data_IF_822305871277
#
_entry.id   IF_822305871277
#
_cell.length_a   1.000
_cell.length_b   1.000
_cell.length_c   1.000
_cell.angle_alpha   90.00
_cell.angle_beta   90.00
_cell.angle_gamma   90.00
#
_symmetry.space_group_name_H-M   'P 1'
#
loop_
_entity.id
_entity.type
_entity.pdbx_description
1 polymer ?
#
# COMPACT_ATOMS: atom_id res chain seq x y z
N UNK A 1 -24.35 -68.00 -12.25
CA UNK A 1 -25.10 -66.79 -11.69
C UNK A 1 -23.65 -66.29 -11.03
N UNK A 2 -23.20 -65.63 -12.42
CA UNK A 2 -21.92 -64.51 -11.39
C UNK A 2 -22.46 -63.34 -11.36
N UNK A 3 -21.82 -63.03 -10.22
CA UNK A 3 -22.46 -62.03 -9.20
C UNK A 3 -21.34 -60.68 -9.29
N UNK A 4 -21.69 -60.07 -10.33
CA UNK A 4 -21.26 -58.16 -10.90
C UNK A 4 -20.87 -57.42 -9.45
N UNK A 5 -19.71 -57.64 -9.09
CA UNK A 5 -19.13 -56.73 -8.22
C UNK A 5 -19.26 -55.08 -8.06
N UNK A 6 -19.91 -54.14 -7.98
CA UNK A 6 -20.05 -52.81 -8.10
C UNK A 6 -18.65 -52.45 -8.02
N UNK A 7 -18.78 -51.56 -9.78
CA UNK A 7 -17.53 -50.69 -9.70
C UNK A 7 -17.79 -49.37 -8.45
N UNK A 8 -16.53 -49.10 -8.22
CA UNK A 8 -16.28 -47.95 -7.09
C UNK A 8 -16.78 -46.53 -7.49
N UNK A 9 -17.54 -45.65 -7.12
CA UNK A 9 -17.88 -44.45 -8.04
C UNK A 9 -16.82 -43.78 -7.93
N UNK A 10 -16.87 -42.84 -9.21
CA UNK A 10 -15.71 -41.91 -9.53
C UNK A 10 -15.77 -40.93 -8.30
N UNK A 11 -16.46 -40.37 -7.68
CA UNK A 11 -17.04 -39.88 -6.50
C UNK A 11 -15.66 -40.14 -5.45
N UNK A 12 -15.71 -41.16 -4.91
CA UNK A 12 -15.21 -42.37 -3.79
C UNK A 12 -13.75 -41.99 -4.33
N UNK A 13 -13.05 -42.15 -5.55
CA UNK A 13 -11.86 -42.31 -5.87
C UNK A 13 -11.37 -40.94 -6.05
N UNK A 14 -12.10 -39.79 -6.24
CA UNK A 14 -11.60 -38.60 -6.34
C UNK A 14 -11.42 -38.22 -4.87
N UNK A 15 -12.14 -38.72 -3.98
CA UNK A 15 -12.08 -37.94 -2.58
C UNK A 15 -11.09 -38.82 -1.54
N UNK A 16 -10.78 -39.96 -1.96
CA UNK A 16 -9.85 -40.61 -1.24
C UNK A 16 -8.31 -39.96 -2.00
N UNK A 17 -8.32 -39.73 -3.03
CA UNK A 17 -7.05 -39.12 -3.51
C UNK A 17 -6.76 -37.36 -3.09
N UNK A 18 -7.59 -36.79 -2.47
CA UNK A 18 -7.66 -35.50 -2.01
C UNK A 18 -7.61 -35.90 -0.39
N UNK A 19 -7.56 -36.63 0.16
CA UNK A 19 -7.53 -37.48 1.75
C UNK A 19 -6.38 -37.65 1.56
N UNK A 20 -5.79 -38.63 0.86
CA UNK A 20 -4.37 -38.84 0.89
C UNK A 20 -3.37 -38.05 0.15
N UNK A 21 -3.27 -36.99 0.06
CA UNK A 21 -2.73 -35.68 -0.25
C UNK A 21 -2.46 -35.17 0.66
N UNK A 22 -3.82 -34.70 1.55
CA UNK A 22 -3.53 -34.01 2.53
C UNK A 22 -3.31 -34.38 3.67
N UNK A 23 -2.73 -36.08 3.74
CA UNK A 23 -1.89 -36.68 4.53
C UNK A 23 -0.65 -36.76 3.98
N UNK A 24 -0.38 -36.66 3.04
CA UNK A 24 1.14 -36.84 2.66
C UNK A 24 1.76 -35.28 2.96
N UNK A 25 1.03 -34.52 3.27
CA UNK A 25 0.96 -32.49 3.33
C UNK A 25 1.39 -32.83 4.55
N UNK A 26 0.52 -33.63 5.38
CA UNK A 26 0.74 -33.41 6.43
C UNK A 26 1.99 -33.93 7.36
N UNK A 27 2.27 -35.16 6.64
CA UNK A 27 3.21 -36.13 7.29
C UNK A 27 4.63 -35.26 6.62
N UNK A 28 4.67 -34.89 5.63
CA UNK A 28 6.06 -34.17 4.73
C UNK A 28 5.93 -32.51 6.09
N UNK A 29 5.17 -31.87 6.26
CA UNK A 29 5.11 -30.73 7.07
C UNK A 29 5.47 -31.39 8.77
N UNK A 30 4.85 -32.14 9.49
CA UNK A 30 5.52 -33.22 10.47
C UNK A 30 7.31 -34.01 10.41
N UNK A 31 7.47 -33.95 9.17
CA UNK A 31 8.79 -34.69 9.17
C UNK A 31 10.09 -33.49 9.02
N UNK A 32 9.28 -31.98 8.21
CA UNK A 32 10.21 -30.71 8.63
C UNK A 32 10.39 -30.37 9.80
N UNK A 33 9.18 -30.30 10.83
CA UNK A 33 9.00 -30.17 12.12
C UNK A 33 10.19 -30.90 12.81
N UNK A 34 10.43 -32.05 13.07
CA UNK A 34 11.47 -32.66 13.57
C UNK A 34 12.43 -32.73 13.29
N UNK A 35 12.76 -32.54 11.71
CA UNK A 35 14.41 -32.20 11.04
C UNK A 35 14.95 -31.25 11.77
N UNK A 36 14.23 -30.14 11.81
CA UNK A 36 14.32 -28.68 12.20
C UNK A 36 14.35 -28.57 13.42
N UNK A 37 14.16 -29.71 14.57
CA UNK A 37 14.15 -29.46 16.04
C UNK A 37 15.70 -30.19 16.18
N UNK A 38 15.81 -31.54 15.41
CA UNK A 38 17.02 -32.05 15.65
C UNK A 38 17.80 -30.74 14.96
N UNK A 39 17.40 -30.23 13.75
CA UNK A 39 18.48 -29.51 13.52
C UNK A 39 19.53 -28.33 14.58
N UNK A 40 17.75 -28.06 15.12
CA UNK A 40 18.50 -26.22 16.52
C UNK A 40 19.30 -27.23 17.27
N UNK A 41 19.31 -28.58 17.75
CA UNK A 41 19.58 -29.56 18.61
C UNK A 41 21.61 -29.46 18.06
N UNK A 42 21.79 -30.16 17.11
CA UNK A 42 22.77 -30.19 16.51
C UNK A 42 23.97 -28.86 16.23
N UNK A 43 23.11 -27.59 15.98
CA UNK A 43 23.95 -26.58 15.26
C UNK A 43 23.39 -25.30 16.47
N UNK A 44 23.43 -25.42 17.14
CA UNK A 44 22.05 -24.03 18.40
C UNK A 44 23.25 -22.60 17.95
N UNK A 45 24.19 -22.79 17.43
CA UNK A 45 24.58 -21.11 17.12
C UNK A 45 24.29 -20.76 15.50
N UNK A 46 24.19 -21.44 14.82
CA UNK A 46 23.25 -20.91 13.27
C UNK A 46 22.09 -21.18 13.74
N UNK A 47 21.00 -21.87 14.24
CA UNK A 47 20.23 -21.67 15.10
C UNK A 47 19.37 -20.46 15.52
N UNK A 48 20.41 -20.14 16.54
CA UNK A 48 20.19 -18.59 17.34
C UNK A 48 20.32 -17.36 16.39
N UNK A 49 21.05 -17.73 15.31
CA UNK A 49 21.27 -16.62 14.75
C UNK A 49 19.78 -16.29 13.53
N UNK A 50 19.45 -17.08 13.16
CA UNK A 50 17.61 -17.07 12.58
C UNK A 50 16.70 -16.82 13.56
N UNK A 51 16.74 -17.37 14.63
CA UNK A 51 15.90 -16.57 15.57
C UNK A 51 15.81 -15.77 16.26
N UNK A 52 17.20 -15.16 16.08
CA UNK A 52 17.53 -13.52 16.22
C UNK A 52 17.09 -12.79 15.57
N UNK A 53 17.20 -13.13 14.44
CA UNK A 53 16.77 -12.61 13.31
C UNK A 53 15.57 -12.16 12.96
N UNK A 54 14.71 -13.63 13.20
CA UNK A 54 13.08 -13.28 13.45
C UNK A 54 12.51 -12.62 14.43
N UNK A 55 13.15 -12.88 15.32
CA UNK A 55 12.50 -12.21 17.11
C UNK A 55 12.62 -10.43 16.81
N UNK A 56 13.95 -10.14 15.88
CA UNK A 56 14.24 -9.01 15.47
C UNK A 56 13.32 -8.52 14.91
N UNK A 57 12.59 -9.40 13.90
CA UNK A 57 11.98 -8.90 12.54
C UNK A 57 10.29 -8.54 13.30
N UNK A 58 9.92 -9.74 13.95
CA UNK A 58 8.74 -9.59 15.07
C UNK A 58 8.48 -8.42 15.59
N UNK A 59 9.64 -8.20 16.79
CA UNK A 59 10.02 -6.97 17.04
C UNK A 59 9.35 -5.68 16.96
N UNK A 60 10.73 -5.52 15.74
CA UNK A 60 10.33 -4.17 14.74
C UNK A 60 9.16 -4.01 14.28
N UNK A 61 8.34 -5.07 13.69
CA UNK A 61 6.64 -5.14 13.14
C UNK A 61 6.46 -4.87 14.45
N UNK A 62 6.46 -4.67 15.86
CA UNK A 62 5.07 -4.49 16.63
C UNK A 62 5.63 -3.20 17.17
N UNK A 63 7.06 -2.69 17.24
CA UNK A 63 7.44 -1.22 18.10
C UNK A 63 7.13 -0.04 16.37
N UNK A 64 6.91 -0.72 15.32
CA UNK A 64 6.96 0.59 14.22
C UNK A 64 5.82 1.28 14.45
N UNK A 65 5.96 2.32 14.92
CA UNK A 65 4.95 3.79 15.38
C UNK A 65 3.95 3.46 14.08
N UNK A 66 2.42 4.22 13.94
CA UNK A 66 1.63 4.52 13.16
C UNK A 66 1.82 6.28 12.48
N UNK A 67 1.71 7.04 11.73
CA UNK A 67 1.64 7.92 11.10
C UNK A 67 0.98 8.85 12.03
N UNK A 68 -0.47 8.47 12.66
CA UNK A 68 -0.99 9.36 13.66
C UNK A 68 -0.30 9.44 14.72
N UNK A 69 0.67 8.15 15.69
CA UNK A 69 0.99 8.40 16.72
C UNK A 69 2.06 9.10 16.41
N UNK A 70 3.15 9.11 15.54
CA UNK A 70 4.14 10.06 15.11
C UNK A 70 3.54 11.38 14.86
N UNK A 71 2.91 11.72 14.62
CA UNK A 71 2.21 13.18 14.15
C UNK A 71 1.47 13.78 15.49
N UNK A 72 0.93 12.73 15.81
CA UNK A 72 0.26 12.79 17.72
C UNK A 72 1.93 13.60 18.87
N UNK A 73 2.73 12.83 18.64
CA UNK A 73 4.14 12.60 19.16
C UNK A 73 4.97 14.15 19.08
N UNK A 74 4.57 14.60 17.39
CA UNK A 74 5.35 15.74 17.62
C UNK A 74 4.40 17.10 17.69
N UNK A 75 2.66 17.07 18.10
CA UNK A 75 2.18 17.71 18.58
C UNK A 75 2.45 18.12 19.98
N UNK A 76 2.60 17.10 20.61
CA UNK A 76 2.63 16.69 22.08
C UNK A 76 4.26 17.42 22.57
N UNK A 77 4.68 17.16 21.57
CA UNK A 77 6.48 17.44 22.17
C UNK A 77 6.47 19.37 22.15
N UNK A 78 5.82 19.44 21.17
CA UNK A 78 5.77 21.12 20.74
C UNK A 78 4.84 22.11 21.76
N UNK A 79 3.68 21.04 22.32
CA UNK A 79 2.82 21.94 23.48
C UNK A 79 3.63 21.40 24.52
N UNK A 80 4.62 20.44 24.94
CA UNK A 80 5.72 20.66 26.26
C UNK A 80 6.11 21.87 25.87
N UNK A 81 7.12 22.33 24.93
CA UNK A 81 7.88 23.36 24.82
C UNK A 81 7.08 24.39 25.00
N UNK A 82 5.75 24.86 24.60
CA UNK A 82 4.77 26.25 24.48
C UNK A 82 4.99 26.32 26.15
N UNK A 83 4.99 25.00 26.71
CA UNK A 83 4.85 25.14 28.46
C UNK A 83 6.19 25.67 29.24
N UNK A 84 7.17 25.72 28.70
CA UNK A 84 8.44 25.84 29.24
C UNK A 84 8.20 27.36 29.07
N UNK A 85 9.45 27.98 29.90
CA UNK A 85 9.51 29.69 29.63
C UNK A 85 10.74 29.58 29.01
N UNK A 86 10.49 30.30 27.79
CA UNK A 86 12.02 30.35 27.10
C UNK A 86 13.46 30.46 27.68
N UNK A 87 13.66 30.73 28.56
CA UNK A 87 14.96 30.68 29.29
C UNK A 87 15.48 29.89 28.79
N UNK A 88 14.82 28.80 29.56
CA UNK A 88 15.12 26.83 29.55
C UNK A 88 15.20 26.19 28.76
N UNK A 89 15.19 26.67 27.39
CA UNK A 89 14.65 26.16 26.19
C UNK A 89 15.86 25.67 25.74
N UNK A 90 15.98 24.80 25.19
CA UNK A 90 17.24 24.60 23.94
C UNK A 90 16.82 24.67 22.53
N UNK A 91 17.68 26.12 22.36
CA UNK A 91 17.95 26.49 21.15
C UNK A 91 17.39 25.51 19.13
N UNK A 92 18.62 24.84 19.79
CA UNK A 92 18.38 23.70 18.70
C UNK A 92 16.90 22.67 18.49
N UNK A 93 17.01 22.41 19.83
CA UNK A 93 15.42 21.66 19.83
C UNK A 93 13.96 22.35 19.31
N UNK A 94 14.17 23.64 19.95
CA UNK A 94 13.00 24.48 19.33
C UNK A 94 13.43 24.81 17.83
N UNK A 95 14.39 25.07 17.39
CA UNK A 95 14.73 25.53 15.63
C UNK A 95 14.02 24.04 15.11
N UNK A 96 14.54 22.60 15.37
CA UNK A 96 13.96 21.25 14.80
C UNK A 96 12.20 21.40 14.85
N UNK A 97 11.73 21.79 16.15
CA UNK A 97 10.14 21.39 16.19
C UNK A 97 9.84 22.41 15.25
N UNK A 98 9.77 23.68 15.49
CA UNK A 98 9.72 24.93 14.15
C UNK A 98 10.20 24.87 12.57
N UNK A 99 10.95 24.00 12.76
CA UNK A 99 11.50 23.74 11.19
C UNK A 99 10.21 22.44 10.79
N UNK A 100 10.53 21.45 11.23
CA UNK A 100 9.25 19.76 11.14
C UNK A 100 7.95 20.31 11.17
N UNK A 101 7.28 21.24 11.96
CA UNK A 101 6.11 21.88 11.59
C UNK A 101 5.83 22.54 10.47
N UNK A 102 6.64 23.47 10.22
CA UNK A 102 6.88 24.14 8.65
C UNK A 102 6.69 23.07 7.74
N UNK A 103 7.40 22.23 7.81
CA UNK A 103 7.65 20.96 6.68
C UNK A 103 6.25 20.25 6.61
N UNK A 104 5.70 20.24 7.78
CA UNK A 104 4.03 19.58 7.71
C UNK A 104 3.37 20.39 7.19
N UNK A 105 2.80 21.55 7.61
CA UNK A 105 2.60 22.96 7.20
C UNK A 105 2.07 23.17 5.81
N UNK A 106 3.40 22.73 5.31
CA UNK A 106 4.09 22.62 3.20
C UNK A 106 3.55 21.49 2.53
N UNK A 107 3.12 20.38 3.59
CA UNK A 107 3.17 18.72 2.81
C UNK A 107 4.28 18.34 2.34
N UNK A 108 5.68 19.07 2.80
CA UNK A 108 6.85 18.38 2.40
C UNK A 108 7.28 17.61 2.91
N UNK A 109 6.82 16.70 4.22
CA UNK A 109 7.03 16.09 5.36
C UNK A 109 6.07 14.66 4.99
N UNK A 110 6.79 13.96 4.61
CA UNK A 110 6.41 11.91 4.11
C UNK A 110 6.82 11.17 5.18
N UNK A 111 5.77 10.41 5.33
CA UNK A 111 5.81 9.50 6.16
C UNK A 111 5.76 7.67 5.06
N UNK A 112 6.47 7.45 5.25
CA UNK A 112 6.50 5.78 4.87
C UNK A 112 7.02 4.80 6.11
N UNK A 113 6.06 3.93 5.41
CA UNK A 113 5.56 2.45 6.41
C UNK A 113 6.45 1.49 5.78
N UNK A 114 7.56 1.21 6.10
CA UNK A 114 7.87 -0.05 5.54
C UNK A 114 8.11 -1.61 5.98
N UNK A 115 7.18 -1.77 6.86
CA UNK A 115 6.01 -2.67 7.48
C UNK A 115 7.61 -2.95 9.04
N UNK A 116 8.39 -3.18 8.94
CA UNK A 116 9.60 -3.07 10.03
C UNK A 116 10.15 -1.60 10.75
N UNK A 117 10.03 -0.52 9.79
CA UNK A 117 10.37 0.36 10.47
C UNK A 117 9.45 1.50 9.14
N UNK A 118 9.66 2.74 10.09
CA UNK A 118 8.85 3.79 9.34
C UNK A 118 10.12 5.24 9.20
N UNK A 119 9.93 5.32 8.14
CA UNK A 119 11.28 6.74 7.83
C UNK A 119 9.90 7.78 7.90
N UNK A 120 10.52 9.13 8.10
CA UNK A 120 9.92 10.32 7.63
C UNK A 120 11.42 11.10 6.79
N UNK A 121 10.52 11.44 6.22
CA UNK A 121 11.32 12.26 5.03
C UNK A 121 11.07 13.74 4.77
N UNK A 122 11.94 14.11 4.29
CA UNK A 122 11.89 15.95 3.81
C UNK A 122 11.68 15.93 2.81
N UNK A 123 11.09 16.14 1.93
CA UNK A 123 11.10 16.63 0.39
C UNK A 123 11.41 18.08 0.09
N UNK A 124 12.44 18.12 -0.81
CA UNK A 124 12.99 19.85 -1.39
C UNK A 124 11.50 20.26 -2.09
N UNK A 125 10.33 19.92 -2.14
CA UNK A 125 9.51 19.90 -3.24
C UNK A 125 8.30 19.46 -2.87
N UNK A 126 6.56 20.20 -2.65
CA UNK A 126 5.62 19.65 -2.73
C UNK A 126 5.19 18.47 -3.47
N UNK A 127 5.00 17.50 -3.30
CA UNK A 127 4.11 16.52 -4.10
C UNK A 127 3.26 16.74 -4.93
N UNK A 128 2.54 17.63 -4.54
CA UNK A 128 1.56 18.15 -5.13
C UNK A 128 2.50 18.88 -6.68
N UNK A 129 3.54 20.11 -6.45
CA UNK A 129 4.09 20.57 -7.45
C UNK A 129 4.71 19.87 -7.99
N UNK A 130 5.39 19.24 -7.29
CA UNK A 130 6.14 17.94 -7.91
C UNK A 130 5.99 17.30 -9.14
N UNK A 131 4.40 16.59 -8.92
CA UNK A 131 3.94 16.06 -9.68
C UNK A 131 3.14 16.60 -11.29
N UNK A 132 2.66 17.62 -10.67
CA UNK A 132 2.14 18.94 -12.08
C UNK A 132 3.39 19.08 -12.92
N UNK A 133 4.71 19.74 -12.07
CA UNK A 133 5.78 19.26 -13.11
C UNK A 133 6.46 18.48 -13.59
N UNK A 134 6.66 17.40 -13.50
CA UNK A 134 6.28 16.11 -13.82
C UNK A 134 5.23 15.75 -14.76
N UNK A 135 4.11 15.63 -14.64
CA UNK A 135 2.87 16.00 -15.28
C UNK A 135 3.21 16.63 -16.63
N UNK A 136 3.57 18.10 -16.65
CA UNK A 136 3.63 19.02 -17.19
C UNK A 136 5.43 18.64 -18.61
N UNK A 137 6.35 18.25 -18.11
CA UNK A 137 7.31 17.43 -18.22
C UNK A 137 7.52 16.29 -19.11
N UNK A 138 6.71 15.23 -18.47
CA UNK A 138 6.21 13.90 -19.04
C UNK A 138 5.27 13.91 -19.60
N UNK A 139 4.02 14.81 -19.78
CA UNK A 139 3.10 15.25 -21.16
C UNK A 139 4.13 16.14 -21.89
N UNK A 140 4.80 15.80 -22.38
CA UNK A 140 5.88 16.65 -23.54
C UNK A 140 5.12 15.74 -25.34
N UNK A 141 4.42 14.67 -24.56
CA UNK A 141 4.16 13.96 -26.12
C UNK A 141 2.18 14.93 -26.37
N UNK A 142 2.84 15.71 -27.47
CA UNK A 142 1.93 15.67 -27.98
C UNK A 142 0.39 15.31 -28.91
N UNK A 143 0.42 13.87 -28.37
CA UNK A 143 -0.53 12.62 -28.66
C UNK A 143 -1.67 13.06 -27.58
N UNK A 144 -1.61 13.32 -26.15
CA UNK A 144 -2.41 13.70 -25.50
C UNK A 144 -3.30 14.64 -25.68
N UNK A 145 -2.25 15.80 -26.27
CA UNK A 145 -2.95 16.79 -25.90
C UNK A 145 -4.20 16.75 -27.50
N UNK A 146 -3.57 16.48 -28.56
CA UNK A 146 -4.53 16.22 -29.42
C UNK A 146 -5.52 14.90 -29.40
N UNK A 147 -5.58 14.43 -28.40
CA UNK A 147 -6.86 13.28 -27.78
C UNK A 147 -7.82 13.86 -27.10
N UNK A 148 -7.56 15.13 -26.71
CA UNK A 148 -8.17 16.21 -25.47
C UNK A 148 -9.03 16.81 -26.47
N UNK A 149 -8.57 17.71 -27.22
CA UNK A 149 -8.87 18.53 -28.69
C UNK A 149 -9.68 17.74 -29.37
N UNK A 150 -9.50 16.49 -30.07
CA UNK A 150 -10.26 16.05 -30.86
C UNK A 150 -11.47 15.30 -29.83
N UNK A 151 -11.61 15.11 -28.25
CA UNK A 151 -12.63 14.65 -27.65
C UNK A 151 -13.54 15.55 -27.60
N UNK A 152 -12.99 17.23 -27.48
CA UNK A 152 -14.02 18.31 -27.31
C UNK A 152 -14.65 18.37 -28.66
N UNK A 153 -14.02 18.16 -29.70
CA UNK A 153 -14.42 18.98 -30.86
C UNK A 153 -15.75 17.74 -30.89
N UNK A 154 -15.10 16.44 -31.13
CA UNK A 154 -16.46 15.81 -31.18
C UNK A 154 -17.66 15.74 -30.24
N UNK A 155 -17.52 16.33 -28.85
CA UNK A 155 -18.37 16.86 -28.04
C UNK A 155 -19.23 17.89 -28.30
N UNK A 156 -18.57 19.04 -29.19
CA UNK A 156 -19.28 19.86 -29.52
C UNK A 156 -20.00 19.43 -30.91
N UNK A 157 -19.69 18.82 -31.87
CA UNK A 157 -20.17 18.39 -32.93
C UNK A 157 -21.67 17.83 -32.02
N UNK A 158 -21.52 16.61 -31.06
CA UNK A 158 -22.99 16.10 -31.16
C UNK A 158 -24.14 17.55 -30.63
N UNK A 159 -23.05 18.39 -29.70
CA UNK A 159 -24.22 19.18 -28.67
C UNK A 159 -24.82 19.86 -30.11
N UNK A 160 -23.96 20.67 -31.05
CA UNK A 160 -25.09 21.11 -32.23
C UNK A 160 -26.01 20.52 -33.03
N UNK A 161 -25.49 18.80 -33.28
CA UNK A 161 -26.31 17.81 -33.22
C UNK A 161 -27.62 17.98 -32.86
N UNK A 162 -27.68 17.95 -31.26
CA UNK A 162 -28.59 17.81 -30.46
C UNK A 162 -29.52 18.90 -30.83
N UNK A 163 -29.19 20.37 -30.68
CA UNK A 163 -29.44 21.42 -30.84
C UNK A 163 -30.26 21.99 -32.03
N UNK A 164 -30.10 20.85 -33.52
CA UNK A 164 -30.10 21.24 -34.64
C UNK A 164 -31.53 20.48 -34.92
N UNK A 165 -31.67 18.99 -34.27
CA UNK A 165 -32.73 17.90 -34.35
C UNK A 165 -33.58 18.58 -33.50
N UNK A 166 -33.48 19.57 -31.92
CA UNK A 166 -34.61 19.43 -31.51
C UNK A 166 -35.32 20.65 -32.15
N UNK A 167 -34.45 21.65 -33.01
CA UNK A 167 -35.07 22.45 -33.52
C UNK A 167 -36.18 21.93 -35.08
N UNK A 168 -35.49 21.16 -35.40
CA UNK A 168 -36.39 20.52 -36.83
C UNK A 168 -37.81 19.82 -35.98
N UNK A 169 -37.49 19.21 -34.90
CA UNK A 169 -38.90 18.54 -34.26
C UNK A 169 -40.14 19.76 -33.91
N UNK A 170 -39.23 20.60 -33.53
CA UNK A 170 -40.45 22.22 -32.86
C UNK A 170 -40.80 22.49 -34.64
N UNK A 171 -40.31 22.24 -35.68
CA UNK A 171 -40.88 22.54 -37.09
C UNK A 171 -41.65 21.51 -37.45
N UNK A 172 -41.49 20.66 -37.05
CA UNK A 172 -42.68 19.45 -37.68
C UNK A 172 -43.71 19.39 -36.95
N UNK A 173 -43.61 20.01 -35.67
CA UNK A 173 -45.08 20.10 -34.89
C UNK A 173 -45.64 21.09 -35.41
N UNK A 174 -45.33 22.14 -36.08
CA UNK A 174 -46.15 23.50 -36.18
C UNK A 174 -46.67 23.87 -37.72
N UNK A 175 -46.16 22.54 -38.45
CA UNK A 175 -46.83 21.58 -39.83
C UNK A 175 -47.79 20.77 -39.58
#
# INVERSE_FOLDING_TARGET
MATASPSPSLLRRLGRGFVDYWRRIGDDYRTVAKETAEACVKKPFKAGFYFTGLGTLVYAYRTNPSELRTMNELRESRQRMTMLPASIHNKETDAELAERSLLISQHRLHYYNLWFFSLLVQSPHDRTIARVFTSVQDTGDSLLIVSFAIAAVLNAVLFAQFFLYWSEVKRKKMR
#
